data_IF_628941578091
#
_entry.id   IF_628941578091
#
_cell.length_a   1.000
_cell.length_b   1.000
_cell.length_c   1.000
_cell.angle_alpha   90.00
_cell.angle_beta   90.00
_cell.angle_gamma   90.00
#
_symmetry.space_group_name_H-M   'P 1'
#
loop_
_entity.id
_entity.type
_entity.pdbx_description
1 polymer ?
#
# COMPACT_ATOMS: atom_id res chain seq x y z
N UNK A 1 -1.57 -19.16 20.34
CA UNK A 1 -1.13 -18.18 19.33
C UNK A 1 -1.01 -16.46 19.47
N UNK A 2 0.30 -16.27 18.64
CA UNK A 2 1.00 -15.10 19.62
C UNK A 2 0.09 -13.66 18.33
N UNK A 3 0.12 -13.03 19.03
CA UNK A 3 -0.62 -11.38 18.28
C UNK A 3 -0.15 -11.04 17.01
N UNK A 4 -0.57 -11.28 15.69
CA UNK A 4 -0.03 -10.54 14.42
C UNK A 4 0.26 -9.40 14.36
N UNK A 5 0.99 -8.97 13.90
CA UNK A 5 1.79 -7.55 13.70
C UNK A 5 1.23 -7.41 12.23
N UNK A 6 1.20 -6.44 11.63
CA UNK A 6 0.56 -5.71 10.58
C UNK A 6 1.57 -4.86 10.46
N UNK A 7 1.21 -3.64 9.20
CA UNK A 7 2.13 -2.38 8.80
C UNK A 7 0.69 -1.79 7.96
N UNK A 8 0.70 -0.38 8.69
CA UNK A 8 -0.78 0.64 7.76
C UNK A 8 0.47 1.48 7.03
N UNK A 9 0.50 1.97 6.02
CA UNK A 9 1.31 2.88 4.89
C UNK A 9 0.40 3.69 4.44
N UNK A 10 0.33 5.07 5.16
CA UNK A 10 -0.12 6.40 4.58
C UNK A 10 0.75 6.98 4.12
N UNK A 11 1.63 6.28 2.93
CA UNK A 11 3.10 6.40 3.42
C UNK A 11 3.89 7.95 4.59
N UNK A 12 2.98 9.02 4.36
CA UNK A 12 3.38 10.38 4.81
C UNK A 12 5.04 11.01 4.31
N UNK A 13 4.53 10.41 3.19
CA UNK A 13 6.08 11.17 1.77
C UNK A 13 6.42 12.78 2.53
N UNK A 14 7.24 12.73 2.46
CA UNK A 14 8.02 14.73 2.94
C UNK A 14 7.17 15.27 1.20
N UNK A 15 6.78 16.52 1.17
CA UNK A 15 5.96 16.79 0.16
C UNK A 15 6.86 17.48 -0.99
N UNK A 16 7.91 16.98 -1.12
CA UNK A 16 9.48 17.29 -2.53
C UNK A 16 9.54 15.49 -2.81
N UNK A 17 9.00 14.74 -2.68
CA UNK A 17 8.86 13.50 -3.03
C UNK A 17 8.19 13.42 -4.34
N UNK A 18 8.74 12.76 -5.46
CA UNK A 18 8.39 12.21 -6.72
C UNK A 18 7.10 10.81 -6.50
N UNK A 19 6.70 10.74 -7.32
CA UNK A 19 5.76 9.77 -7.69
C UNK A 19 6.57 8.56 -7.75
N UNK A 20 7.83 8.07 -8.46
CA UNK A 20 8.31 6.98 -8.79
C UNK A 20 9.20 7.09 -7.12
N UNK A 21 9.54 7.83 -6.40
CA UNK A 21 10.55 7.68 -4.93
C UNK A 21 9.24 7.17 -4.10
N UNK A 22 8.14 7.66 -4.11
CA UNK A 22 6.96 7.27 -3.38
C UNK A 22 6.68 5.90 -3.87
N UNK A 23 6.61 5.07 -4.75
CA UNK A 23 6.33 3.94 -5.57
C UNK A 23 7.04 3.21 -5.18
N UNK A 24 8.76 3.74 -5.30
CA UNK A 24 9.75 2.46 -4.94
C UNK A 24 10.03 2.16 -3.39
N UNK A 25 9.73 3.11 -2.74
CA UNK A 25 9.54 2.95 -1.08
C UNK A 25 8.37 1.96 -0.73
N UNK A 26 7.39 2.24 -1.22
CA UNK A 26 6.19 1.34 -0.87
C UNK A 26 6.24 0.35 -0.97
N UNK A 27 6.87 -0.40 -2.50
CA UNK A 27 7.31 -1.93 -2.91
C UNK A 27 8.14 -2.05 -2.01
N UNK A 28 9.30 -1.56 -1.82
CA UNK A 28 10.62 -1.80 -0.85
C UNK A 28 9.71 -2.16 0.55
N UNK A 29 9.31 -1.89 0.81
CA UNK A 29 8.38 -1.97 2.47
C UNK A 29 7.62 -3.25 2.35
N UNK A 30 7.16 -3.53 1.61
CA UNK A 30 6.14 -4.71 1.25
C UNK A 30 7.23 -5.80 1.09
N UNK A 31 8.22 -5.56 0.42
CA UNK A 31 9.25 -6.77 0.66
C UNK A 31 9.96 -6.68 2.06
N UNK A 32 10.54 -6.19 2.74
CA UNK A 32 10.88 -6.02 3.91
C UNK A 32 10.24 -6.46 5.03
N UNK A 33 8.89 -5.96 4.99
CA UNK A 33 8.00 -6.70 5.68
C UNK A 33 7.14 -8.48 5.78
N UNK A 34 7.05 -8.58 4.74
CA UNK A 34 7.39 -9.80 4.58
C UNK A 34 8.47 -11.03 4.72
N UNK A 35 9.34 -10.41 4.29
CA UNK A 35 10.96 -10.95 5.10
C UNK A 35 11.40 -10.95 6.40
N UNK A 36 10.74 -10.06 7.29
CA UNK A 36 10.78 -9.81 8.36
C UNK A 36 10.16 -10.36 9.14
N UNK A 37 8.74 -10.89 8.57
CA UNK A 37 7.58 -11.94 9.51
C UNK A 37 6.22 -11.21 10.00
N UNK A 38 5.93 -9.75 8.91
CA UNK A 38 4.45 -9.19 9.53
C UNK A 38 3.45 -10.27 8.37
N UNK A 39 2.45 -10.39 9.03
CA UNK A 39 1.02 -11.01 8.19
C UNK A 39 0.56 -9.87 7.34
N UNK A 40 0.41 -8.90 7.60
CA UNK A 40 0.03 -8.09 7.06
C UNK A 40 0.48 -6.60 6.41
N UNK A 41 0.19 -5.85 5.37
CA UNK A 41 0.69 -4.72 4.74
C UNK A 41 -0.60 -3.60 4.37
N UNK A 42 -0.69 -3.02 4.75
CA UNK A 42 -2.21 -1.96 4.15
C UNK A 42 -1.29 -0.67 3.50
N UNK A 43 -2.00 -0.27 2.45
CA UNK A 43 -2.00 0.71 1.70
C UNK A 43 -3.43 1.61 1.34
N UNK A 44 -3.28 3.34 2.20
CA UNK A 44 -4.19 4.15 1.87
C UNK A 44 -4.60 4.54 0.39
N UNK A 45 -5.94 5.21 0.24
CA UNK A 45 -6.35 5.80 -1.05
C UNK A 45 -6.95 7.40 -0.82
N UNK A 46 -5.90 8.35 -1.55
CA UNK A 46 -5.79 9.66 -1.29
C UNK A 46 -5.71 10.19 -2.82
N UNK A 47 -6.72 11.08 -3.14
CA UNK A 47 -6.61 12.21 -4.17
C UNK A 47 -5.71 13.34 -4.70
N UNK A 48 -5.72 14.17 -2.64
CA UNK A 48 -6.31 15.05 -2.78
C UNK A 48 -4.91 15.69 -1.83
N UNK A 49 -4.36 14.51 -1.27
CA UNK A 49 -3.33 14.91 -0.22
C UNK A 49 -1.96 15.11 -0.76
N UNK A 50 -1.11 15.54 -0.06
CA UNK A 50 0.79 16.05 -0.42
C UNK A 50 1.19 14.86 0.68
N UNK A 51 1.23 14.66 1.88
CA UNK A 51 1.81 13.52 2.78
C UNK A 51 1.19 12.28 1.96
N UNK A 52 -0.15 12.18 2.29
CA UNK A 52 -0.76 10.83 1.73
C UNK A 52 -0.98 10.71 0.52
N UNK A 53 0.52 10.64 -0.06
CA UNK A 53 0.24 10.95 -1.60
C UNK A 53 0.12 10.06 -2.45
N UNK A 54 -0.57 8.19 -2.68
CA UNK A 54 -0.79 7.77 -3.09
C UNK A 54 -2.89 7.49 -3.68
N UNK A 55 -2.42 7.47 -4.79
CA UNK A 55 -4.23 7.83 -5.02
C UNK A 55 -4.70 6.19 -5.88
N UNK A 56 -3.70 5.15 -6.14
CA UNK A 56 -4.37 4.29 -6.95
C UNK A 56 -3.28 2.94 -5.77
N UNK A 57 -3.90 2.64 -4.29
CA UNK A 57 -2.69 1.54 -3.20
C UNK A 57 -2.46 0.50 -4.31
N UNK A 58 -3.46 -0.34 -5.07
CA UNK A 58 -3.43 -1.58 -6.16
C UNK A 58 -2.48 -1.73 -6.91
N UNK A 59 -2.09 -0.24 -7.25
CA UNK A 59 -0.86 -0.60 -7.89
C UNK A 59 0.57 -1.13 -7.73
N UNK A 60 0.18 -0.17 -6.06
CA UNK A 60 2.29 -1.09 -5.28
C UNK A 60 1.84 -2.30 -4.79
N UNK A 61 0.31 -2.58 -4.75
CA UNK A 61 0.36 -4.27 -4.30
C UNK A 61 0.58 -4.81 -5.56
N UNK A 62 -0.01 -4.43 -6.93
CA UNK A 62 0.16 -5.63 -8.12
C UNK A 62 2.18 -5.84 -8.16
N UNK A 63 2.97 -4.35 -8.00
CA UNK A 63 4.25 -4.79 -8.01
C UNK A 63 4.83 -5.33 -7.25
N UNK A 64 4.28 -5.05 -5.98
CA UNK A 64 5.02 -5.93 -4.33
C UNK A 64 4.32 -7.64 -4.92
N UNK A 65 3.84 -7.73 -5.07
CA UNK A 65 2.96 -9.47 -5.69
C UNK A 65 3.74 -10.05 -5.90
N UNK A 66 4.84 -9.97 -7.03
CA UNK A 66 5.70 -10.92 -7.45
C UNK A 66 7.46 -11.16 -6.56
N UNK A 67 7.03 -9.98 -5.74
CA UNK A 67 8.11 -9.77 -4.62
C UNK A 67 8.10 -10.25 -3.38
N UNK A 68 6.92 -10.92 -3.32
CA UNK A 68 7.02 -11.36 -1.68
C UNK A 68 6.13 -12.75 -1.54
N UNK A 69 6.22 -13.76 -0.58
CA UNK A 69 6.03 -14.77 -0.61
C UNK A 69 4.83 -14.85 0.59
N UNK A 70 4.45 -14.26 1.64
CA UNK A 70 3.48 -14.64 2.50
C UNK A 70 2.57 -13.32 3.12
N UNK A 71 3.29 -12.37 3.44
CA UNK A 71 2.50 -11.52 3.63
C UNK A 71 1.21 -10.47 2.21
N UNK A 72 0.05 -10.45 3.50
CA UNK A 72 -1.51 -10.08 3.10
C UNK A 72 -1.40 -8.61 2.36
N UNK A 73 -1.90 -8.23 1.34
CA UNK A 73 -2.04 -7.12 0.92
C UNK A 73 -3.53 -6.51 1.12
N UNK A 74 -3.68 -5.41 1.55
CA UNK A 74 -5.45 -4.59 1.56
C UNK A 74 -4.77 -2.97 1.09
N UNK A 75 -5.96 -2.82 0.24
CA UNK A 75 -6.17 -1.74 0.30
C UNK A 75 -6.84 -0.94 1.75
N UNK A 76 -6.83 0.29 2.21
CA UNK A 76 -7.10 0.66 3.31
C UNK A 76 -7.34 2.15 3.46
N UNK A 77 -8.38 2.29 2.57
CA UNK A 77 -9.46 1.53 1.75
C UNK A 77 -9.35 2.17 -0.01
N UNK A 78 -9.93 1.23 -0.31
CA UNK A 78 -10.57 1.88 -1.63
C UNK A 78 -11.76 2.53 -1.53
N UNK A 79 -11.72 3.85 -2.23
CA UNK A 79 -12.99 5.03 -1.33
C UNK A 79 -14.06 4.99 -2.72
N UNK A 80 -15.01 3.74 -2.14
CA UNK A 80 -16.29 3.17 -3.08
C UNK A 80 -17.06 4.45 -3.66
N UNK A 81 -17.44 5.06 -3.30
CA UNK A 81 -18.10 6.35 -4.27
C UNK A 81 -17.45 7.27 -5.56
N UNK A 82 -16.20 6.41 -5.27
CA UNK A 82 -15.15 7.24 -6.56
C UNK A 82 -14.85 6.41 -7.53
N UNK A 83 -15.38 5.33 -7.77
CA UNK A 83 -15.27 4.11 -8.57
C UNK A 83 -16.67 3.46 -9.12
N UNK A 84 -16.43 3.16 -10.43
CA UNK A 84 -17.33 2.17 -10.93
C UNK A 84 -17.77 1.28 -9.95
N UNK A 85 -18.66 0.62 -9.94
CA UNK A 85 -18.54 -0.88 -8.51
C UNK A 85 -18.33 -1.91 -9.64
N UNK A 86 -18.70 -2.26 -10.99
CA UNK A 86 -18.65 -3.38 -11.96
C UNK A 86 -16.26 -3.62 -12.08
N UNK A 87 -16.27 -1.91 -12.10
CA UNK A 87 -15.12 -1.84 -12.84
C UNK A 87 -13.74 -2.29 -11.85
N UNK A 88 -14.38 -1.81 -9.90
CA UNK A 88 -13.63 -2.05 -9.05
C UNK A 88 -13.80 -3.70 -8.40
N UNK A 89 -14.90 -4.02 -8.97
CA UNK A 89 -14.98 -6.15 -8.78
C UNK A 89 -14.03 -7.01 -9.37
#
# INVERSE_FOLDING_TARGET
MAMETGLIVHPYMRPERTARQTFDWCVQQAIETDEIGFDSIMFSEHASQRWENIPNPELIIAAAARQTERIKFAPMAHILPHHNPAKLA
#
